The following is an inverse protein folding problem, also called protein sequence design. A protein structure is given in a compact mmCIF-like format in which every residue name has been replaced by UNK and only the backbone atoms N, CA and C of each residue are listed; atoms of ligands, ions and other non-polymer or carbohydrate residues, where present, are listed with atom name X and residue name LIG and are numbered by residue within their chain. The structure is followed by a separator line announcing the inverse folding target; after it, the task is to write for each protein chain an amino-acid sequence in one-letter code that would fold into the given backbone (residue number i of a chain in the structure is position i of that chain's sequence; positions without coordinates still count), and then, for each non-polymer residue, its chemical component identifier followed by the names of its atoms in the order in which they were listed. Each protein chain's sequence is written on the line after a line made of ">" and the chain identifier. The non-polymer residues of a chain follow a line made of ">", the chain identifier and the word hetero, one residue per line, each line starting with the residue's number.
data_IF_040065873659
#
_entry.id   IF_040065873659
#
_cell.length_a   1.000
_cell.length_b   1.000
_cell.length_c   1.000
_cell.angle_alpha   90.00
_cell.angle_beta   90.00
_cell.angle_gamma   90.00
#
_symmetry.space_group_name_H-M   'P 1'
#
loop_
_entity.id
_entity.type
_entity.pdbx_description
1 polymer ?
#
# COMPACT_ATOMS: atom_id res chain seq x y z
N UNK A 1 20.85 -7.70 0.45
CA UNK A 1 19.69 -8.60 0.72
C UNK A 1 18.63 -9.28 0.02
N UNK A 2 18.11 -10.33 0.46
CA UNK A 2 17.68 -11.91 -0.22
C UNK A 2 15.93 -10.53 -0.91
N UNK A 3 15.34 -10.81 -2.01
CA UNK A 3 13.94 -10.10 -1.64
C UNK A 3 13.36 -11.22 -1.48
N UNK A 4 12.23 -10.36 -0.24
CA UNK A 4 10.98 -11.23 0.08
C UNK A 4 10.32 -11.32 -0.95
N UNK A 5 10.17 -12.37 -1.57
CA UNK A 5 8.88 -12.67 -2.92
C UNK A 5 7.63 -13.80 -2.58
N UNK A 6 7.11 -13.25 -2.46
CA UNK A 6 5.37 -14.50 -2.47
C UNK A 6 4.85 -14.70 -3.60
N UNK A 7 4.18 -15.74 -3.85
CA UNK A 7 3.60 -16.36 -4.64
C UNK A 7 1.95 -16.24 -4.32
N UNK A 8 1.19 -15.61 -4.38
CA UNK A 8 -0.08 -15.64 -4.18
C UNK A 8 -1.06 -15.88 -4.87
N UNK A 9 -2.21 -16.92 -4.05
CA UNK A 9 -3.33 -17.69 -5.11
C UNK A 9 -4.54 -16.75 -4.51
N UNK A 10 -5.35 -16.47 -5.39
CA UNK A 10 -6.55 -15.86 -5.02
C UNK A 10 -7.79 -16.69 -5.53
N UNK A 11 -8.11 -17.05 -4.50
CA UNK A 11 -10.03 -17.62 -5.69
C UNK A 11 -10.82 -16.79 -6.08
N UNK A 12 -11.42 -16.86 -7.01
CA UNK A 12 -12.26 -16.18 -7.80
C UNK A 12 -13.42 -16.82 -7.72
N UNK A 13 -13.69 -18.22 -6.93
CA UNK A 13 -15.30 -18.83 -7.49
C UNK A 13 -16.22 -17.78 -6.69
N UNK A 14 -17.24 -18.02 -8.04
CA UNK A 14 -18.25 -17.05 -7.21
C UNK A 14 -18.61 -15.67 -7.21
N UNK A 15 -17.53 -14.88 -8.11
CA UNK A 15 -16.95 -14.03 -8.27
C UNK A 15 -17.34 -13.11 -9.25
N UNK A 16 -17.09 -13.79 -10.52
CA UNK A 16 -17.69 -13.82 -11.95
C UNK A 16 -16.63 -12.96 -12.63
N UNK A 17 -15.34 -12.84 -12.03
CA UNK A 17 -14.42 -12.43 -12.06
C UNK A 17 -13.63 -12.34 -13.52
N UNK A 18 -13.12 -12.29 -14.62
CA UNK A 18 -12.61 -12.87 -15.68
C UNK A 18 -11.38 -12.09 -16.04
N UNK A 19 -10.26 -12.39 -16.20
CA UNK A 19 -9.19 -11.73 -16.91
C UNK A 19 -8.44 -12.65 -17.87
N UNK A 20 -7.41 -11.88 -18.42
CA UNK A 20 -6.23 -12.46 -19.65
C UNK A 20 -4.99 -12.14 -19.69
N UNK A 21 -4.03 -13.14 -20.33
CA UNK A 21 -2.58 -12.56 -19.69
C UNK A 21 -2.42 -11.77 -20.27
N UNK A 22 -1.24 -10.67 -19.52
CA UNK A 22 -1.45 -9.37 -19.67
C UNK A 22 -2.33 -8.15 -18.93
N UNK A 23 -3.12 -8.86 -18.15
CA UNK A 23 -4.23 -7.68 -18.03
C UNK A 23 -3.37 -7.63 -16.10
N UNK A 24 -3.82 -6.87 -15.00
CA UNK A 24 -3.29 -6.52 -14.05
C UNK A 24 -4.59 -6.74 -12.95
N UNK A 25 -4.40 -7.25 -12.24
CA UNK A 25 -5.10 -7.33 -10.46
C UNK A 25 -5.22 -5.96 -9.78
N UNK A 26 -6.02 -4.93 -9.63
CA UNK A 26 -6.01 -4.28 -8.42
C UNK A 26 -6.39 -5.09 -7.57
N UNK A 27 -5.29 -4.64 -6.51
CA UNK A 27 -5.70 -4.90 -4.81
C UNK A 27 -6.12 -3.72 -4.17
N UNK A 28 -6.84 -3.78 -3.32
CA UNK A 28 -6.93 -2.50 -2.27
C UNK A 28 -6.35 -3.06 -0.58
N UNK A 29 -5.46 -2.14 -0.24
CA UNK A 29 -5.08 -3.12 0.81
C UNK A 29 -5.55 -2.70 2.30
N UNK A 30 -5.45 -3.26 3.12
CA UNK A 30 -6.05 -3.02 4.41
C UNK A 30 -4.16 -3.01 5.42
N UNK A 31 -4.74 -1.46 6.32
CA UNK A 31 -3.11 -1.28 6.63
C UNK A 31 -2.92 -2.31 8.32
N UNK A 32 -1.65 -2.54 8.46
CA UNK A 32 -1.44 -3.54 9.38
C UNK A 32 -2.09 -2.62 10.76
N UNK A 33 -2.53 -4.02 11.64
CA UNK A 33 -3.17 -3.53 12.65
C UNK A 33 -2.39 -2.64 13.82
N UNK A 34 -1.21 -2.76 14.01
CA UNK A 34 0.29 -2.89 14.79
C UNK A 34 0.73 -1.50 14.14
N UNK A 35 0.82 -1.27 13.44
CA UNK A 35 0.83 0.29 12.99
C UNK A 35 -0.12 1.11 13.39
N UNK A 36 -1.13 0.65 12.91
CA UNK A 36 -2.53 1.71 13.24
C UNK A 36 -2.53 1.84 14.15
N UNK A 37 -2.12 1.08 15.71
CA UNK A 37 -2.09 0.77 16.72
C UNK A 37 -0.79 2.06 17.43
N UNK A 38 0.04 1.27 17.05
CA UNK A 38 1.12 2.94 17.30
C UNK A 38 0.84 4.51 16.90
N UNK A 39 0.07 4.37 15.72
CA UNK A 39 -0.41 5.52 15.39
C UNK A 39 -1.04 6.51 16.01
N UNK A 40 -2.14 5.49 16.78
CA UNK A 40 -2.69 6.24 17.61
C UNK A 40 -2.32 6.57 19.23
N UNK A 41 -1.11 5.25 19.14
CA UNK A 41 -0.93 5.60 20.34
C UNK A 41 0.03 6.67 20.90
N UNK A 42 1.00 7.12 19.73
CA UNK A 42 1.64 8.41 19.58
C UNK A 42 1.21 9.60 19.93
N UNK A 43 -0.23 9.69 19.61
CA UNK A 43 -1.39 11.02 19.35
C UNK A 43 -2.13 10.75 20.60
N UNK A 44 -2.37 9.79 21.59
CA UNK A 44 -2.83 9.62 22.46
C UNK A 44 -4.30 9.43 22.40
N UNK A 45 -4.77 8.61 20.99
CA UNK A 45 -6.29 8.31 20.15
C UNK A 45 -6.35 6.67 21.03
N UNK A 46 -8.00 6.69 21.41
CA UNK A 46 -8.23 5.01 21.93
C UNK A 46 -8.73 4.80 20.72
N UNK A 47 -8.92 5.28 19.59
CA UNK A 47 -8.72 4.48 17.80
C UNK A 47 -10.90 4.50 18.12
N UNK A 48 -11.93 5.08 18.90
CA UNK A 48 -12.97 4.99 18.79
C UNK A 48 -13.50 6.75 19.13
N UNK A 49 -12.21 7.41 18.30
CA UNK A 49 -13.22 8.69 18.06
C UNK A 49 -13.74 8.94 16.45
N UNK A 50 -14.62 9.58 16.68
CA UNK A 50 -15.30 9.57 15.62
C UNK A 50 -14.82 10.50 14.41
N UNK A 51 -14.88 10.42 13.15
CA UNK A 51 -14.07 11.31 12.30
C UNK A 51 -15.04 11.17 10.72
N UNK A 52 -14.84 12.13 10.08
CA UNK A 52 -15.09 12.27 8.83
C UNK A 52 -14.68 11.94 7.42
N UNK A 53 -14.70 10.94 6.93
CA UNK A 53 -14.35 10.54 5.44
C UNK A 53 -14.18 12.02 4.32
N UNK A 54 -13.50 12.14 3.43
CA UNK A 54 -13.89 12.66 2.12
C UNK A 54 -15.26 12.63 1.22
N UNK A 55 -16.09 11.71 1.07
CA UNK A 55 -17.07 11.58 1.19
C UNK A 55 -18.35 11.99 1.82
N UNK A 56 -18.08 12.24 2.94
CA UNK A 56 -18.94 13.07 4.11
C UNK A 56 -19.93 12.07 5.00
N UNK A 57 -19.18 10.84 4.80
CA UNK A 57 -19.41 9.48 5.54
C UNK A 57 -18.55 9.58 7.03
N UNK A 58 -19.39 8.99 8.56
CA UNK A 58 -18.52 8.96 9.32
C UNK A 58 -18.29 7.85 9.79
N UNK A 59 -17.22 7.44 10.47
CA UNK A 59 -16.67 6.08 11.02
C UNK A 59 -15.39 6.95 12.41
N UNK A 60 -14.98 5.70 13.21
CA UNK A 60 -13.97 5.98 13.91
C UNK A 60 -12.99 5.94 13.10
N UNK A 61 -11.76 6.44 14.04
CA UNK A 61 -10.71 6.42 13.50
C UNK A 61 -9.90 5.72 13.22
N UNK A 62 -9.88 4.27 14.33
CA UNK A 62 -9.11 3.22 13.83
C UNK A 62 -9.60 2.32 12.25
N UNK A 63 -10.45 2.51 12.22
CA UNK A 63 -11.43 2.03 10.95
C UNK A 63 -10.85 2.66 9.71
N UNK A 64 -10.60 3.89 10.09
CA UNK A 64 -10.32 5.18 8.91
C UNK A 64 -9.23 4.98 8.72
N UNK A 65 -7.87 5.00 9.60
CA UNK A 65 -6.50 4.62 9.67
C UNK A 65 -6.75 2.96 8.94
N UNK A 66 -7.42 1.97 8.64
CA UNK A 66 -7.01 0.76 8.78
C UNK A 66 -7.29 0.65 6.95
N UNK A 67 -8.58 1.06 6.64
CA UNK A 67 -9.13 1.28 5.24
C UNK A 67 -9.49 2.13 4.66
N UNK A 68 -9.17 3.26 4.87
CA UNK A 68 -9.57 4.40 3.86
C UNK A 68 -8.00 5.43 3.57
N UNK A 69 -7.07 5.38 4.39
CA UNK A 69 -6.07 6.48 4.05
C UNK A 69 -4.83 5.49 3.90
N UNK A 70 -3.58 5.67 3.34
CA UNK A 70 -2.24 5.51 3.01
C UNK A 70 -1.54 5.97 4.08
N UNK A 71 -1.15 4.98 5.40
CA UNK A 71 -0.27 5.39 6.37
C UNK A 71 1.17 4.75 6.41
N UNK A 72 1.17 4.33 5.00
CA UNK A 72 3.24 4.00 4.81
C UNK A 72 3.77 4.94 4.71
N UNK A 73 3.51 4.93 3.39
CA UNK A 73 3.92 5.86 2.39
C UNK A 73 4.24 7.67 2.75
N UNK A 74 5.17 8.48 3.28
CA UNK A 74 5.67 9.35 3.27
C UNK A 74 5.23 10.15 2.25
N UNK A 75 5.09 11.64 2.62
CA UNK A 75 4.89 12.88 1.22
C UNK A 75 5.30 13.71 1.60
N UNK A 76 5.50 14.89 0.69
CA UNK A 76 6.05 15.78 0.70
C UNK A 76 4.80 17.05 1.57
N UNK A 77 3.94 16.34 1.12
CA UNK A 77 2.45 17.03 1.79
C UNK A 77 2.31 16.64 3.30
N UNK A 78 2.43 15.88 3.00
CA UNK A 78 2.48 15.39 4.58
C UNK A 78 3.13 15.71 6.01
N UNK A 79 4.60 15.74 5.47
CA UNK A 79 5.58 16.46 6.33
C UNK A 79 5.78 17.78 6.41
N UNK A 80 5.40 18.60 5.50
CA UNK A 80 5.04 19.57 5.85
C UNK A 80 3.46 20.71 6.34
N UNK A 81 2.64 19.61 6.16
CA UNK A 81 1.40 19.61 7.41
C UNK A 81 1.80 19.70 8.29
N UNK A 82 2.37 18.35 8.84
CA UNK A 82 2.74 18.00 10.38
C UNK A 82 3.36 18.88 10.99
N UNK A 83 4.67 19.35 9.78
CA UNK A 83 5.63 20.48 10.48
C UNK A 83 4.97 21.85 10.84
N UNK A 84 4.14 22.29 9.85
CA UNK A 84 3.28 23.54 10.44
C UNK A 84 1.95 23.36 11.66
N UNK A 85 1.44 21.68 11.92
CA UNK A 85 0.51 21.56 13.25
C UNK A 85 1.46 22.04 14.43
N UNK A 86 2.78 20.88 13.87
CA UNK A 86 3.81 20.68 15.16
C UNK A 86 4.48 21.89 16.36
N UNK A 87 4.72 22.53 14.52
CA UNK A 87 6.10 24.03 14.94
C UNK A 87 6.81 24.01 15.29
N UNK A 88 7.85 22.39 15.08
CA UNK A 88 8.84 21.97 15.34
C UNK A 88 9.70 22.19 14.65
N UNK A 89 10.98 23.47 14.83
CA UNK A 89 12.00 23.87 14.37
C UNK A 89 12.57 22.82 13.38
N UNK A 90 13.32 21.87 14.14
CA UNK A 90 14.31 20.81 13.14
C UNK A 90 13.43 20.37 11.56
N UNK A 91 12.08 19.94 11.92
CA UNK A 91 11.25 19.69 11.16
C UNK A 91 10.66 20.51 9.94
N UNK A 92 10.69 21.78 10.54
CA UNK A 92 10.35 23.05 9.54
C UNK A 92 11.52 23.15 8.60
N UNK A 93 13.18 22.87 9.23
CA UNK A 93 14.02 23.42 8.55
C UNK A 93 14.28 22.13 7.87
N UNK A 94 14.27 20.92 7.58
CA UNK A 94 14.12 19.89 6.62
C UNK A 94 12.95 20.43 5.15
N UNK A 95 11.71 20.72 5.76
CA UNK A 95 10.75 21.48 4.72
C UNK A 95 11.29 22.42 4.03
N UNK A 96 12.16 23.35 4.46
CA UNK A 96 12.66 24.41 3.89
C UNK A 96 13.87 23.69 3.12
N UNK A 97 14.49 22.66 3.23
CA UNK A 97 15.80 22.29 2.10
C UNK A 97 15.10 21.10 1.41
N UNK A 98 14.86 21.70 0.06
CA UNK A 98 14.87 20.47 -1.07
C UNK A 98 15.21 18.96 -0.67
N UNK A 99 16.45 18.94 -0.70
CA UNK A 99 17.49 17.76 -0.24
C UNK A 99 17.36 17.35 0.60
N UNK A 100 17.47 18.22 1.76
CA UNK A 100 17.31 17.28 3.24
C UNK A 100 15.53 16.63 3.10
N UNK A 101 14.78 17.35 2.49
CA UNK A 101 13.43 16.44 2.74
C UNK A 101 13.28 15.27 1.63
N UNK A 102 13.96 15.12 0.49
CA UNK A 102 13.86 14.30 -0.63
C UNK A 102 14.82 12.61 0.71
N UNK A 103 15.77 13.30 0.97
CA UNK A 103 16.38 12.28 2.07
C UNK A 103 15.46 11.56 3.17
N UNK A 104 14.95 12.69 4.03
CA UNK A 104 14.19 12.46 4.87
C UNK A 104 12.89 11.90 4.43
N UNK A 105 12.20 12.21 3.33
CA UNK A 105 11.03 10.87 2.68
C UNK A 105 11.58 9.37 2.42
N UNK A 106 12.60 9.41 1.96
CA UNK A 106 13.07 8.34 1.60
C UNK A 106 13.74 7.31 2.81
N UNK A 107 14.10 7.59 3.75
CA UNK A 107 14.39 6.83 5.05
C UNK A 107 13.52 6.71 6.63
N UNK A 108 12.51 7.90 6.41
CA UNK A 108 11.55 8.01 7.48
C UNK A 108 10.39 7.94 7.24
N UNK A 109 9.49 6.49 7.44
CA UNK A 109 7.79 6.63 7.33
C UNK A 109 7.15 7.40 8.41
N UNK A 110 5.85 7.28 7.81
CA UNK A 110 4.85 8.29 8.68
C UNK A 110 4.93 8.30 10.19
N UNK A 111 4.91 6.98 10.30
CA UNK A 111 5.18 6.73 12.23
C UNK A 111 6.10 7.30 12.84
N UNK A 112 7.59 6.64 11.78
CA UNK A 112 8.83 7.60 12.52
C UNK A 112 8.92 9.39 12.20
N UNK A 113 8.19 9.94 11.36
CA UNK A 113 7.83 11.86 11.83
C UNK A 113 7.59 11.60 13.13
N UNK A 114 6.43 10.96 13.53
CA UNK A 114 5.72 11.38 14.52
C UNK A 114 6.17 10.93 15.94
N UNK A 115 6.94 9.85 15.82
CA UNK A 115 7.97 9.40 16.75
C UNK A 115 9.12 10.09 17.13
N UNK A 116 9.87 10.37 16.12
CA UNK A 116 11.47 11.78 16.24
C UNK A 116 10.62 13.00 16.49
N UNK A 117 9.58 13.61 16.06
CA UNK A 117 8.82 14.84 16.34
C UNK A 117 7.37 14.95 17.38
N UNK A 118 7.47 14.35 18.28
CA UNK A 118 6.30 13.95 19.17
C UNK A 118 5.14 15.59 18.73
N UNK A 119 4.01 15.48 18.60
CA UNK A 119 2.85 16.20 18.85
C UNK A 119 1.46 15.67 18.58
N UNK A 120 0.68 15.95 18.91
CA UNK A 120 -0.95 14.96 19.89
C UNK A 120 -1.65 15.93 18.54
N UNK A 121 -2.17 15.16 17.69
CA UNK A 121 -3.49 15.90 16.77
C UNK A 121 -4.79 15.33 17.15
N UNK A 122 -5.70 15.81 17.55
CA UNK A 122 -7.11 15.38 17.38
C UNK A 122 -7.12 14.26 16.34
N UNK A 123 -8.25 13.52 16.38
CA UNK A 123 -8.16 12.39 15.72
C UNK A 123 -8.83 12.73 14.10
N UNK A 124 -9.64 13.61 13.84
CA UNK A 124 -9.69 14.10 12.52
C UNK A 124 -8.52 15.50 11.52
N UNK A 125 -7.72 15.91 12.82
CA UNK A 125 -6.36 16.97 11.75
C UNK A 125 -5.75 15.49 11.48
N UNK A 126 -5.31 14.12 12.58
CA UNK A 126 -4.58 13.40 11.96
C UNK A 126 -4.63 13.07 10.76
N UNK A 127 -6.15 12.04 10.38
CA UNK A 127 -6.71 11.74 9.29
C UNK A 127 -6.25 12.56 8.41
N UNK A 128 -6.80 13.95 8.53
CA UNK A 128 -6.32 15.15 7.74
C UNK A 128 -4.62 14.88 6.54
N UNK A 129 -4.33 14.26 7.47
CA UNK A 129 -2.73 13.70 7.22
C UNK A 129 -2.02 13.48 5.83
N UNK A 130 -2.97 11.99 5.95
CA UNK A 130 -2.77 11.13 5.04
C UNK A 130 -3.43 11.09 3.46
N UNK A 131 -2.91 10.82 2.19
CA UNK A 131 -4.10 10.43 1.20
C UNK A 131 -4.78 9.53 1.22
N UNK A 132 -5.69 9.64 0.86
CA UNK A 132 -6.75 8.17 0.45
C UNK A 132 -6.39 7.12 0.20
N UNK A 133 -6.65 6.07 0.61
CA UNK A 133 -6.10 4.73 0.10
C UNK A 133 -6.62 4.30 -1.60
N UNK A 134 -4.88 3.79 -2.16
CA UNK A 134 -5.54 3.58 -3.49
C UNK A 134 -5.24 2.45 -3.30
N UNK A 135 -5.50 1.67 -4.52
CA UNK A 135 -4.97 -0.03 -5.13
C UNK A 135 -4.04 -0.20 -5.43
N UNK A 136 -3.47 -1.04 -5.80
CA UNK A 136 -2.11 -1.49 -6.23
C UNK A 136 -1.98 -2.66 -7.30
N UNK A 137 -1.75 -2.27 -8.59
CA UNK A 137 -1.81 -3.31 -10.07
C UNK A 137 -0.83 -4.30 -9.61
N UNK A 138 -0.82 -5.26 -9.98
CA UNK A 138 -0.31 -6.37 -9.85
C UNK A 138 -0.11 -7.11 -11.43
N UNK A 139 0.86 -7.48 -12.31
CA UNK A 139 0.91 -7.99 -12.98
C UNK A 139 0.03 -9.29 -12.66
N UNK A 140 -0.60 -9.98 -13.55
CA UNK A 140 -1.12 -11.22 -13.19
C UNK A 140 -0.43 -12.29 -14.09
N UNK A 141 0.39 -13.90 -13.20
CA UNK A 141 0.98 -14.55 -13.44
C UNK A 141 0.39 -15.50 -13.60
N UNK A 142 -0.82 -16.09 -14.21
CA UNK A 142 -1.17 -16.82 -14.43
C UNK A 142 -2.31 -16.53 -15.57
N UNK A 143 -2.71 -17.70 -16.16
CA UNK A 143 -3.87 -17.42 -17.64
C UNK A 143 -5.16 -18.24 -16.86
N UNK A 144 -5.80 -17.57 -16.93
CA UNK A 144 -7.67 -18.26 -16.21
C UNK A 144 -8.24 -19.75 -16.81
N UNK A 145 -7.57 -19.99 -18.33
CA UNK A 145 -7.47 -21.49 -19.19
C UNK A 145 -7.24 -22.39 -18.61
N UNK A 146 -5.98 -21.88 -17.74
CA UNK A 146 -5.07 -23.11 -16.97
C UNK A 146 -5.40 -23.67 -15.66
N UNK A 147 -5.97 -22.58 -14.93
CA UNK A 147 -5.84 -22.40 -13.35
C UNK A 147 -7.33 -22.18 -12.90
N UNK A 148 -8.30 -22.15 -14.29
CA UNK A 148 -9.65 -21.82 -13.85
C UNK A 148 -10.07 -20.96 -12.88
N UNK A 149 -10.38 -20.85 -12.17
CA UNK A 149 -11.29 -20.12 -10.76
C UNK A 149 -10.26 -19.29 -10.07
N UNK A 150 -8.85 -19.12 -10.66
CA UNK A 150 -8.23 -18.63 -9.79
C UNK A 150 -7.06 -17.38 -10.27
N UNK A 151 -6.64 -16.54 -9.79
CA UNK A 151 -5.58 -15.66 -10.30
C UNK A 151 -4.51 -15.46 -9.19
N UNK A 152 -2.98 -15.80 -9.96
CA UNK A 152 -1.84 -15.99 -8.88
C UNK A 152 -1.05 -15.06 -9.67
N UNK A 153 -0.31 -14.52 -8.40
CA UNK A 153 0.47 -13.06 -8.63
C UNK A 153 1.75 -13.66 -7.95
N UNK A 154 2.99 -12.34 -8.37
CA UNK A 154 4.08 -12.80 -8.03
C UNK A 154 5.04 -10.97 -7.37
N UNK A 155 4.48 -11.17 -5.84
CA UNK A 155 4.47 -10.38 -5.30
C UNK A 155 5.79 -10.24 -4.40
N UNK A 156 6.73 -8.48 -5.10
CA UNK A 156 7.76 -8.75 -3.91
C UNK A 156 7.23 -7.88 -2.71
N UNK A 157 7.24 -8.38 -1.99
CA UNK A 157 7.17 -7.59 -0.29
C UNK A 157 8.27 -6.32 -0.38
N UNK A 158 7.75 -5.01 -0.02
CA UNK A 158 8.40 -4.49 0.22
C UNK A 158 8.56 -3.93 1.46
N UNK A 159 9.94 -4.04 1.69
CA UNK A 159 9.93 -3.90 3.12
C UNK A 159 11.24 -2.90 3.68
N UNK A 160 10.79 -2.13 4.88
CA UNK A 160 11.98 -1.28 5.29
C UNK A 160 12.68 -1.32 6.85
N UNK A 161 13.57 -0.63 7.20
CA UNK A 161 13.66 -0.62 8.70
C UNK A 161 13.89 1.22 9.23
N UNK A 162 13.53 1.03 10.06
CA UNK A 162 13.67 2.20 10.61
C UNK A 162 13.58 2.63 12.49
N UNK A 163 14.62 2.76 12.60
CA UNK A 163 14.72 2.90 14.25
C UNK A 163 15.07 1.35 14.45
N UNK A 164 15.71 0.34 13.88
CA UNK A 164 15.74 -0.83 14.39
C UNK A 164 14.19 -1.51 14.25
N UNK A 165 12.77 -1.04 13.74
CA UNK A 165 11.95 -1.44 14.01
C UNK A 165 11.51 -2.09 12.24
N UNK A 166 10.85 -2.86 11.75
CA UNK A 166 10.60 -3.48 10.43
C UNK A 166 9.05 -3.11 9.92
N UNK A 167 8.97 -2.26 8.92
CA UNK A 167 7.91 -2.28 8.01
C UNK A 167 7.48 -2.17 7.12
N UNK A 168 6.02 -2.66 6.35
CA UNK A 168 6.05 -3.42 5.43
C UNK A 168 5.34 -2.19 4.34
N UNK A 169 5.23 -2.18 2.79
CA UNK A 169 4.26 -1.20 1.72
C UNK A 169 3.19 -1.52 2.38
N UNK A 170 2.08 -1.14 2.05
CA UNK A 170 0.81 -0.74 2.53
C UNK A 170 0.32 -2.55 1.91
N UNK A 171 0.25 -2.39 0.37
CA UNK A 171 -0.62 -3.68 -0.26
C UNK A 171 0.43 -4.93 -0.45
N UNK A 172 1.87 -4.95 -0.62
CA UNK A 172 2.67 -5.91 -0.67
C UNK A 172 2.92 -6.58 0.86
N UNK A 173 2.88 -6.26 1.77
CA UNK A 173 2.41 -6.50 3.11
C UNK A 173 1.47 -6.88 3.67
N UNK A 174 0.28 -6.40 3.21
CA UNK A 174 -0.75 -6.96 3.69
C UNK A 174 -1.33 -8.37 2.45
N UNK A 175 -0.54 -8.44 1.05
CA UNK A 175 -0.81 -10.08 0.31
C UNK A 175 0.02 -10.56 1.19
N UNK A 176 1.37 -9.87 1.45
CA UNK A 176 2.23 -11.62 1.95
C UNK A 176 2.75 -11.72 3.16
N UNK A 177 2.30 -11.02 4.05
CA UNK A 177 2.61 -11.07 5.44
C UNK A 177 0.98 -11.03 6.73
N UNK A 178 -0.17 -10.05 5.92
CA UNK A 178 -1.26 -9.90 7.33
C UNK A 178 -2.48 -11.30 6.48
N UNK A 179 -2.62 -11.38 5.29
CA UNK A 179 -3.72 -12.56 4.59
C UNK A 179 -3.28 -13.73 5.36
N UNK A 180 -4.21 -14.95 5.72
CA UNK A 180 -3.74 -15.64 6.21
C UNK A 180 -4.96 -16.70 4.98
N UNK A 181 -4.65 -17.69 4.55
CA UNK A 181 -5.10 -18.93 4.04
C UNK A 181 -6.60 -18.34 4.08
N UNK A 182 -7.48 -18.36 3.51
CA UNK A 182 -9.05 -18.15 3.66
C UNK A 182 -9.54 -16.88 4.02
N UNK A 183 -8.72 -15.90 4.24
CA UNK A 183 -9.16 -14.33 4.49
C UNK A 183 -10.05 -13.96 3.01
N UNK A 184 -10.76 -13.18 2.76
CA UNK A 184 -10.99 -12.55 1.73
C UNK A 184 -10.46 -11.16 1.46
N UNK A 185 -10.13 -11.32 0.22
CA UNK A 185 -9.22 -9.94 0.06
C UNK A 185 -10.18 -8.97 -1.46
N UNK A 186 -9.64 -7.64 -1.68
CA UNK A 186 -11.08 -6.52 -2.43
C UNK A 186 -10.41 -6.69 -3.66
N UNK A 187 -10.54 -6.82 -4.93
CA UNK A 187 -10.04 -6.91 -6.06
C UNK A 187 -10.79 -6.34 -7.17
N UNK A 188 -9.93 -6.05 -8.08
CA UNK A 188 -10.23 -6.22 -9.61
C UNK A 188 -9.43 -6.14 -10.40
N UNK A 189 -9.40 -6.23 -11.69
CA UNK A 189 -9.33 -6.55 -12.91
C UNK A 189 -8.79 -5.32 -13.46
N UNK A 190 -8.23 -4.71 -13.57
CA UNK A 190 -7.21 -3.38 -14.97
C UNK A 190 -7.17 -4.11 -16.17
N UNK A 191 -7.86 -4.10 -17.70
CA UNK A 191 -7.15 -4.49 -18.18
C UNK A 191 -6.52 -3.89 -18.94
N UNK A 192 -5.63 -4.60 -19.58
CA UNK A 192 -4.27 -4.21 -20.34
C UNK A 192 -4.12 -4.02 -21.72
N UNK A 193 -5.13 -3.75 -22.59
CA UNK A 193 -5.16 -4.01 -24.18
C UNK A 193 -3.56 -3.89 -25.25
N UNK A 194 -2.72 -3.14 -24.41
CA UNK A 194 -1.50 -2.71 -25.12
C UNK A 194 -0.68 -4.00 -24.98
N UNK A 195 -0.45 -4.99 -23.90
CA UNK A 195 -0.04 -5.88 -23.26
C UNK A 195 -0.95 -7.52 -23.54
N UNK A 196 -0.48 -8.12 -25.20
CA UNK A 196 -1.07 -8.83 -25.75
C UNK A 196 -0.46 -9.97 -25.91
N UNK A 197 -0.34 -11.28 -26.17
CA UNK A 197 0.13 -12.36 -27.32
C UNK A 197 -0.41 -11.94 -28.40
N UNK A 198 0.64 -12.06 -29.48
CA UNK A 198 0.37 -12.20 -31.12
C UNK A 198 -1.12 -13.25 -31.14
N UNK A 199 -2.30 -12.64 -32.16
CA UNK A 199 -3.20 -13.46 -32.65
C UNK A 199 -2.71 -14.62 -33.21
N UNK A 200 -1.57 -14.54 -34.36
CA UNK A 200 -0.89 -15.46 -34.92
C UNK A 200 0.10 -16.34 -34.01
N UNK A 201 0.07 -17.47 -33.59
CA UNK A 201 0.38 -17.98 -32.94
C UNK A 201 2.20 -18.32 -33.56
N UNK A 202 2.09 -18.28 -34.57
CA UNK A 202 3.50 -18.67 -35.14
C UNK A 202 4.61 -17.18 -35.29
N UNK A 203 3.91 -16.38 -34.30
CA UNK A 203 4.47 -14.85 -34.49
C UNK A 203 5.92 -15.12 -33.30
N UNK A 204 6.96 -14.95 -33.48
CA UNK A 204 8.27 -15.23 -32.99
C UNK A 204 8.14 -13.67 -31.47
N UNK A 205 8.14 -14.68 -30.84
CA UNK A 205 8.08 -13.53 -29.54
C UNK A 205 9.53 -13.23 -28.48
N UNK A 206 9.49 -12.44 -28.01
CA UNK A 206 10.76 -11.88 -26.94
C UNK A 206 10.13 -11.33 -25.66
N UNK A 207 10.34 -12.50 -24.46
CA UNK A 207 9.82 -11.97 -23.27
C UNK A 207 11.06 -11.61 -22.22
N UNK A 208 10.88 -10.34 -21.67
CA UNK A 208 12.52 -10.05 -21.00
C UNK A 208 11.37 -9.29 -19.81
N UNK A 209 12.04 -9.88 -18.52
CA UNK A 209 11.64 -9.51 -17.19
C UNK A 209 12.43 -9.64 -16.37
N UNK A 210 13.04 -8.95 -15.71
CA UNK A 210 13.69 -8.87 -13.92
C UNK A 210 13.22 -8.76 -13.11
N UNK A 211 13.57 -9.63 -12.01
CA UNK A 211 12.44 -9.68 -10.37
C UNK A 211 11.61 -10.32 -11.00
N UNK A 212 10.39 -9.56 -10.03
CA UNK A 212 8.71 -9.72 -10.19
C UNK A 212 8.60 -9.35 -11.50
N UNK A 213 9.21 -8.63 -12.57
CA UNK A 213 8.86 -7.88 -13.58
C UNK A 213 8.56 -9.25 -14.79
N UNK A 214 8.94 -10.63 -13.97
CA UNK A 214 8.55 -12.03 -15.13
C UNK A 214 7.22 -12.64 -14.92
N UNK A 215 6.45 -11.59 -13.80
CA UNK A 215 4.80 -12.55 -13.87
C UNK A 215 4.13 -12.00 -14.74
N UNK A 216 4.10 -11.53 -15.39
CA UNK A 216 2.94 -11.19 -16.87
C UNK A 216 3.42 -12.33 -17.96
N UNK A 217 4.79 -12.88 -18.03
CA UNK A 217 5.24 -13.78 -19.30
C UNK A 217 5.09 -15.19 -19.40
#
# INVERSE_FOLDING_TARGET
>A
AEKDVEHIEIDLSDSGIQYQPGDALGVWPVNAPDLVSEILSLHGLKGDETVQLPDGTSTDIRHALTHHVDITQNTPSFVQAYAAHSGKRELQEIVENAEALDVYLASTPPVGVFAEHPYRLPAQELLKLFRPQAPRLYSIASSQDDVGDEVHLTVGVVQFRHHGQHYTGAASGYLGHLLEEGDGVRVFVEPNPHFRLPADGDTSIIMIGAGTGVAPF
#
